data_IF_819923471849
#
_entry.id   IF_819923471849
#
_cell.length_a   1.000
_cell.length_b   1.000
_cell.length_c   1.000
_cell.angle_alpha   90.00
_cell.angle_beta   90.00
_cell.angle_gamma   90.00
#
_symmetry.space_group_name_H-M   'P 1'
#
loop_
_entity.id
_entity.type
_entity.pdbx_description
1 polymer ?
#
# COMPACT_ATOMS: atom_id res chain seq x y z
N UNK A 1 14.65 -9.64 -1.07
CA UNK A 1 13.98 -9.90 -2.30
C UNK A 1 15.06 -8.92 -3.70
N UNK A 2 14.76 -7.85 -3.10
CA UNK A 2 15.09 -6.65 -4.66
C UNK A 2 16.39 -6.38 -4.60
N UNK A 3 16.84 -6.43 -2.91
CA UNK A 3 18.41 -5.75 -2.53
C UNK A 3 19.45 -6.11 -2.98
N UNK A 4 20.33 -5.27 -3.32
CA UNK A 4 21.50 -5.09 -4.13
C UNK A 4 21.00 -4.10 -5.82
N UNK A 5 19.97 -4.30 -6.01
CA UNK A 5 19.71 -3.20 -7.31
C UNK A 5 19.66 -1.90 -6.68
N UNK A 6 19.27 -0.77 -7.61
CA UNK A 6 19.18 0.59 -7.45
C UNK A 6 17.66 0.91 -7.52
N UNK A 7 17.30 2.25 -7.06
CA UNK A 7 15.93 2.65 -7.72
C UNK A 7 15.71 2.59 -9.00
N UNK A 8 16.93 2.93 -9.36
CA UNK A 8 16.46 3.58 -11.03
C UNK A 8 16.60 2.03 -11.67
N UNK A 9 17.23 1.11 -11.68
CA UNK A 9 17.32 -0.17 -11.88
C UNK A 9 15.87 -0.83 -11.68
N UNK A 10 15.44 -0.35 -10.63
CA UNK A 10 13.73 -1.05 -10.08
C UNK A 10 13.51 -0.65 -11.37
N UNK A 11 13.19 0.88 -11.47
CA UNK A 11 12.57 1.50 -12.18
C UNK A 11 11.97 0.80 -13.63
N UNK A 12 13.01 0.80 -14.29
CA UNK A 12 13.11 -0.35 -15.27
C UNK A 12 12.12 -1.34 -15.30
N UNK A 13 12.60 -2.42 -14.31
CA UNK A 13 12.03 -3.60 -13.98
C UNK A 13 10.39 -3.27 -14.31
N UNK A 14 10.17 -2.09 -13.21
CA UNK A 14 8.46 -2.10 -12.94
C UNK A 14 8.00 -1.40 -14.37
N UNK A 15 8.29 -0.58 -15.00
CA UNK A 15 7.95 -0.22 -15.96
C UNK A 15 7.82 -1.38 -17.27
N UNK A 16 9.04 -2.07 -17.69
CA UNK A 16 8.73 -3.65 -18.32
C UNK A 16 7.62 -4.28 -17.83
N UNK A 17 7.34 -4.44 -16.69
CA UNK A 17 6.13 -5.07 -16.08
C UNK A 17 5.01 -4.67 -16.33
N UNK A 18 4.86 -3.24 -16.02
CA UNK A 18 3.52 -2.67 -16.41
C UNK A 18 3.15 -2.78 -18.17
N UNK A 19 4.32 -2.54 -19.29
CA UNK A 19 4.26 -3.09 -20.43
C UNK A 19 3.72 -4.08 -21.10
N UNK A 20 4.26 -5.22 -19.81
CA UNK A 20 4.22 -6.95 -20.36
C UNK A 20 2.89 -6.79 -19.80
N UNK A 21 1.84 -7.48 -21.10
CA UNK A 21 0.99 -7.67 -21.11
C UNK A 21 0.18 -9.30 -21.25
N UNK A 22 1.34 -10.16 -20.88
CA UNK A 22 1.33 -11.81 -20.87
C UNK A 22 1.70 -12.07 -19.48
N UNK A 23 0.95 -13.01 -18.75
CA UNK A 23 1.15 -13.88 -17.42
C UNK A 23 2.28 -14.46 -17.70
N UNK A 24 3.25 -14.12 -16.82
CA UNK A 24 4.79 -14.58 -16.14
C UNK A 24 4.84 -15.72 -15.51
N UNK A 25 5.53 -17.08 -16.36
CA UNK A 25 5.67 -17.91 -15.62
C UNK A 25 6.02 -17.86 -14.43
N UNK A 26 5.86 -18.91 -13.20
CA UNK A 26 6.23 -19.42 -12.11
C UNK A 26 5.95 -21.22 -11.63
N UNK A 27 7.37 -21.29 -10.93
CA UNK A 27 7.07 -22.70 -10.34
C UNK A 27 7.36 -22.72 -8.82
N UNK A 28 6.21 -23.37 -8.06
CA UNK A 28 6.38 -23.28 -6.32
C UNK A 28 5.88 -24.84 -6.19
N UNK A 29 6.37 -24.81 -4.58
CA UNK A 29 5.86 -26.24 -4.00
C UNK A 29 4.55 -26.21 -3.59
N UNK A 30 3.63 -27.14 -4.19
CA UNK A 30 2.26 -27.63 -3.47
C UNK A 30 2.66 -28.82 -3.06
N UNK A 31 2.70 -28.98 -1.42
CA UNK A 31 3.55 -29.62 -1.06
C UNK A 31 5.00 -30.33 -1.09
N UNK A 32 4.82 -31.14 -1.34
CA UNK A 32 6.56 -32.29 -2.04
C UNK A 32 6.20 -31.85 -3.33
N UNK A 33 5.49 -31.36 -3.89
CA UNK A 33 5.27 -31.28 -5.81
C UNK A 33 6.24 -30.25 -6.27
N UNK A 34 6.59 -30.14 -7.08
CA UNK A 34 7.01 -29.18 -8.14
C UNK A 34 5.59 -28.88 -9.26
N UNK A 35 4.95 -27.45 -9.13
CA UNK A 35 4.04 -26.89 -10.06
C UNK A 35 4.21 -25.79 -11.01
N UNK A 36 4.03 -25.50 -12.00
CA UNK A 36 4.16 -24.39 -12.53
C UNK A 36 3.08 -23.74 -12.85
N UNK A 37 2.50 -22.72 -12.66
CA UNK A 37 1.58 -21.54 -12.48
C UNK A 37 1.94 -20.01 -13.47
N UNK A 38 0.96 -19.43 -13.52
CA UNK A 38 1.34 -18.29 -14.10
C UNK A 38 0.92 -16.32 -12.81
N UNK A 39 1.74 -16.06 -13.02
CA UNK A 39 1.37 -14.73 -12.11
C UNK A 39 1.06 -13.44 -13.23
N UNK A 40 -0.29 -12.80 -13.22
CA UNK A 40 -0.18 -11.71 -14.07
C UNK A 40 0.16 -10.38 -13.61
N UNK A 41 0.55 -9.55 -14.69
CA UNK A 41 1.40 -8.56 -14.23
C UNK A 41 0.03 -7.89 -13.62
N UNK A 42 0.94 -6.68 -13.19
CA UNK A 42 -0.46 -5.23 -12.21
C UNK A 42 -1.20 -5.00 -13.41
N UNK A 43 -2.54 -4.37 -13.18
CA UNK A 43 -3.14 -3.58 -13.79
C UNK A 43 -3.48 -2.56 -12.95
N UNK A 44 -3.71 -1.30 -13.36
CA UNK A 44 -4.56 0.13 -12.50
C UNK A 44 -6.06 0.20 -13.15
N UNK A 45 -6.59 -0.15 -11.86
CA UNK A 45 -8.08 -0.32 -11.76
C UNK A 45 -8.45 1.08 -12.43
N UNK A 46 -9.20 1.18 -13.40
CA UNK A 46 -9.85 2.71 -13.86
C UNK A 46 -10.45 3.42 -12.60
N UNK A 47 -11.85 2.64 -12.11
CA UNK A 47 -12.09 3.08 -10.70
C UNK A 47 -11.82 4.10 -9.75
N UNK A 48 -10.39 3.10 -8.96
CA UNK A 48 -9.58 3.45 -8.57
C UNK A 48 -8.53 4.54 -8.54
N UNK A 49 -8.27 4.66 -9.97
CA UNK A 49 -7.75 6.17 -10.34
C UNK A 49 -8.99 7.19 -10.31
N UNK A 50 -9.65 6.99 -10.77
CA UNK A 50 -11.04 8.10 -10.70
C UNK A 50 -11.57 8.33 -9.44
N UNK A 51 -11.71 7.63 -7.97
CA UNK A 51 -11.56 7.84 -6.87
C UNK A 51 -10.55 8.38 -5.90
N UNK A 52 -9.51 8.02 -6.96
CA UNK A 52 -8.33 8.91 -6.32
C UNK A 52 -8.34 10.70 -6.72
N UNK A 53 -8.47 10.54 -7.95
CA UNK A 53 -8.64 12.33 -8.20
C UNK A 53 -9.68 12.73 -8.34
N UNK A 54 -11.34 12.10 -7.85
CA UNK A 54 -12.32 13.17 -6.80
C UNK A 54 -12.06 13.21 -5.59
N UNK A 55 -11.32 12.21 -5.27
CA UNK A 55 -10.48 12.44 -3.74
C UNK A 55 -9.87 13.91 -3.50
N UNK A 56 -8.98 13.59 -4.36
CA UNK A 56 -7.50 14.92 -4.81
C UNK A 56 -8.89 16.16 -5.00
N UNK A 57 -9.24 16.12 -6.21
CA UNK A 57 -10.38 17.57 -6.66
C UNK A 57 -10.83 17.71 -5.00
N UNK A 58 -11.06 17.34 -4.53
CA UNK A 58 -12.38 17.65 -2.86
C UNK A 58 -11.39 17.84 -2.51
N UNK A 59 -9.96 18.15 -2.26
CA UNK A 59 -8.84 18.01 -1.07
C UNK A 59 -8.86 17.40 0.08
N UNK A 60 -9.20 15.95 -0.27
CA UNK A 60 -9.35 14.91 0.80
C UNK A 60 -7.67 14.53 0.13
N UNK A 61 -7.05 14.78 1.11
CA UNK A 61 -5.43 13.74 1.01
C UNK A 61 -5.04 12.70 0.60
N UNK A 62 -4.42 11.51 -0.15
CA UNK A 62 -4.51 10.69 -0.66
C UNK A 62 -3.70 9.77 -0.13
N UNK A 63 -3.61 8.66 0.20
CA UNK A 63 -2.35 8.06 0.69
C UNK A 63 -2.52 6.71 0.64
N UNK A 64 -1.49 6.10 0.20
CA UNK A 64 -1.00 4.53 -0.22
C UNK A 64 -0.62 4.31 0.69
N UNK A 65 -1.04 2.89 1.42
CA UNK A 65 -0.55 2.04 3.13
C UNK A 65 -0.30 0.78 2.34
N UNK A 66 0.62 0.00 1.99
CA UNK A 66 0.87 -1.03 1.34
C UNK A 66 2.06 -2.02 2.02
N UNK A 67 1.79 -3.13 1.93
CA UNK A 67 2.71 -3.96 2.10
C UNK A 67 3.40 -4.79 1.48
N UNK A 68 3.50 -4.19 0.22
CA UNK A 68 5.07 -4.00 -0.70
C UNK A 68 6.05 -3.15 -0.27
N UNK A 69 7.27 -2.98 -1.21
CA UNK A 69 8.34 -2.20 -0.93
C UNK A 69 8.18 -1.04 -1.40
N UNK A 70 8.11 -0.32 -0.32
CA UNK A 70 7.56 1.55 -0.60
C UNK A 70 8.55 2.00 -1.63
N UNK A 71 9.18 1.99 -2.35
CA UNK A 71 9.61 2.99 -3.22
C UNK A 71 9.00 1.44 -4.70
N UNK A 72 9.20 0.24 -4.91
CA UNK A 72 9.19 0.14 -5.84
C UNK A 72 7.02 0.55 -6.07
N UNK A 73 5.78 0.66 -4.99
CA UNK A 73 5.16 1.30 -5.18
C UNK A 73 4.85 2.68 -5.48
N UNK A 74 5.83 3.67 -4.94
CA UNK A 74 5.96 4.58 -5.23
C UNK A 74 6.60 4.98 -6.63
N UNK A 75 7.05 4.36 -7.20
CA UNK A 75 7.45 3.78 -8.63
C UNK A 75 6.42 4.25 -10.01
N UNK A 76 4.99 3.35 -9.15
CA UNK A 76 4.19 3.29 -9.86
C UNK A 76 3.06 4.68 -9.61
N UNK A 77 2.76 4.70 -8.32
CA UNK A 77 1.31 5.47 -7.74
C UNK A 77 1.89 7.31 -7.91
N UNK A 78 3.21 7.10 -7.78
CA UNK A 78 3.53 9.04 -7.89
C UNK A 78 3.60 9.40 -9.44
N UNK A 79 4.04 8.49 -10.20
CA UNK A 79 4.70 8.28 -11.39
C UNK A 79 3.41 8.86 -12.62
N UNK A 80 3.58 10.35 -13.14
CA UNK A 80 2.57 10.67 -13.99
C UNK A 80 1.97 9.70 -15.17
N UNK A 81 2.83 8.92 -15.69
CA UNK A 81 2.64 7.95 -17.03
C UNK A 81 2.24 6.80 -16.05
N UNK A 82 1.47 6.50 -14.64
CA UNK A 82 0.43 5.88 -14.62
C UNK A 82 -0.76 6.44 -13.90
N UNK A 83 -1.27 7.61 -13.96
CA UNK A 83 -2.28 8.74 -14.05
C UNK A 83 -3.09 8.17 -12.93
N UNK A 84 -1.96 7.88 -11.56
CA UNK A 84 -2.48 8.27 -10.04
C UNK A 84 -2.18 8.97 -9.19
N UNK A 85 -1.49 9.82 -9.29
CA UNK A 85 -1.39 11.39 -8.96
C UNK A 85 -0.67 11.72 -7.16
N UNK A 86 -0.58 10.58 -7.02
CA UNK A 86 -0.44 10.55 -5.72
C UNK A 86 1.27 10.98 -5.06
N UNK A 87 1.25 12.37 -4.57
CA UNK A 87 2.46 12.41 -3.78
C UNK A 87 3.05 11.41 -3.22
N UNK A 88 4.61 11.44 -4.01
CA UNK A 88 5.55 10.54 -3.25
C UNK A 88 5.31 10.10 -1.55
N UNK A 89 5.46 11.33 -1.54
CA UNK A 89 5.28 11.63 0.68
C UNK A 89 4.93 10.70 0.97
N UNK A 90 3.24 10.95 0.34
CA UNK A 90 2.00 9.56 0.93
C UNK A 90 2.12 8.51 0.77
N UNK A 91 3.18 7.95 -0.07
CA UNK A 91 3.20 6.26 -0.37
C UNK A 91 3.97 5.96 0.80
N UNK A 92 3.90 5.16 1.54
CA UNK A 92 3.61 4.26 2.91
C UNK A 92 3.78 2.75 2.44
N UNK A 93 5.19 2.59 2.62
CA UNK A 93 5.24 1.20 2.52
C UNK A 93 6.94 0.36 3.39
N UNK A 94 6.45 -0.84 3.02
CA UNK A 94 7.91 -2.04 3.84
C UNK A 94 8.91 -1.09 3.05
N UNK A 95 9.71 -0.69 4.11
CA UNK A 95 10.88 0.10 4.04
C UNK A 95 11.58 -0.45 4.74
N UNK A 96 13.05 -0.57 3.69
CA UNK A 96 14.41 -0.68 3.77
C UNK A 96 15.46 0.27 3.43
N UNK A 97 16.37 0.25 4.51
CA UNK A 97 17.71 1.07 4.57
C UNK A 97 17.93 1.29 3.27
N UNK A 98 18.18 1.90 2.33
CA UNK A 98 19.07 2.77 1.29
C UNK A 98 19.82 3.07 1.17
N UNK A 99 21.08 2.64 0.57
CA UNK A 99 22.78 2.43 0.43
C UNK A 99 23.09 3.50 -0.92
N UNK A 100 23.72 4.85 -0.24
CA UNK A 100 24.64 5.67 -1.26
C UNK A 100 25.52 4.96 -1.73
N UNK A 101 25.78 3.76 -2.94
CA UNK A 101 26.99 3.21 -3.22
C UNK A 101 28.34 4.04 -3.29
N UNK A 102 28.35 5.29 -3.29
CA UNK A 102 29.52 6.40 -3.62
C UNK A 102 29.86 6.42 -2.27
N UNK A 103 29.43 6.69 -0.93
CA UNK A 103 29.42 7.00 -0.18
C UNK A 103 29.40 5.92 1.19
N UNK A 104 28.21 4.98 1.07
CA UNK A 104 28.23 3.83 1.76
C UNK A 104 26.96 4.64 2.64
N UNK A 105 26.62 6.05 2.75
CA UNK A 105 25.39 6.88 3.62
C UNK A 105 24.39 5.65 3.70
N UNK A 106 23.47 5.05 5.12
CA UNK A 106 22.38 4.63 5.16
C UNK A 106 21.38 5.81 5.39
N UNK A 107 20.52 5.81 4.33
CA UNK A 107 18.50 6.51 4.65
C UNK A 107 17.83 6.00 4.37
N UNK A 108 16.42 6.54 4.72
CA UNK A 108 15.00 5.78 3.79
C UNK A 108 14.48 6.71 3.21
N UNK A 109 13.29 7.01 2.60
CA UNK A 109 12.51 7.89 2.13
C UNK A 109 11.93 8.75 3.55
N UNK A 110 11.57 7.25 4.22
CA UNK A 110 10.61 7.58 5.64
C UNK A 110 11.47 8.98 6.26
N UNK A 111 13.18 8.81 6.87
CA UNK A 111 13.92 9.65 6.97
C UNK A 111 14.65 11.09 6.65
N UNK A 112 14.22 10.81 5.13
CA UNK A 112 14.88 11.92 4.19
C UNK A 112 12.69 12.76 4.66
N UNK A 113 12.19 12.57 4.63
CA UNK A 113 11.03 13.02 4.87
C UNK A 113 10.38 13.77 6.06
N UNK A 114 10.91 13.02 7.12
CA UNK A 114 10.96 13.39 8.67
C UNK A 114 12.10 14.42 8.36
N UNK A 115 13.27 14.72 8.11
CA UNK A 115 14.10 15.62 7.80
C UNK A 115 13.56 16.82 6.78
N UNK A 116 12.23 16.94 6.59
CA UNK A 116 12.06 17.97 5.50
C UNK A 116 12.72 17.73 3.58
N UNK A 117 13.87 17.25 3.93
CA UNK A 117 14.58 16.96 2.90
C UNK A 117 14.20 15.87 1.75
N UNK A 118 13.33 15.65 0.89
CA UNK A 118 13.03 14.48 0.13
C UNK A 118 12.60 14.78 -1.28
N UNK A 119 13.04 14.50 -2.29
CA UNK A 119 13.16 14.95 -3.04
C UNK A 119 13.02 16.48 -3.60
N UNK A 120 14.36 16.74 -2.92
CA UNK A 120 14.75 18.13 -2.72
C UNK A 120 16.00 18.60 -3.09
N UNK A 121 16.63 19.87 -2.76
CA UNK A 121 17.83 20.01 -2.98
C UNK A 121 19.27 19.02 -2.49
N UNK A 122 18.74 18.83 -1.37
CA UNK A 122 19.52 17.75 -0.18
C UNK A 122 19.64 16.47 -1.11
N UNK A 123 18.35 15.88 -0.62
CA UNK A 123 18.14 14.40 -1.89
C UNK A 123 17.15 14.73 -3.23
N UNK A 124 18.20 15.13 -3.73
CA UNK A 124 17.24 15.57 -5.44
C UNK A 124 17.20 13.97 -5.92
N UNK A 125 16.15 14.32 -7.23
CA UNK A 125 15.59 12.87 -7.54
C UNK A 125 16.15 12.00 -7.93
N UNK A 126 17.38 12.56 -9.03
CA UNK A 126 18.73 11.54 -9.29
C UNK A 126 19.38 10.76 -8.38
N UNK A 127 20.15 11.55 -7.17
CA UNK A 127 20.49 10.94 -5.63
C UNK A 127 19.81 10.09 -5.08
N UNK A 128 18.68 10.10 -5.12
CA UNK A 128 17.46 9.30 -4.23
C UNK A 128 17.50 7.92 -5.59
N UNK A 129 17.33 7.97 -6.52
CA UNK A 129 17.19 7.03 -7.67
C UNK A 129 18.23 6.12 -7.77
N UNK A 130 19.31 6.51 -7.41
CA UNK A 130 20.82 6.21 -7.50
C UNK A 130 21.39 4.79 -6.31
N UNK A 131 20.23 5.30 -5.00
CA UNK A 131 20.29 4.72 -3.85
C UNK A 131 20.17 2.67 -4.56
N UNK A 132 20.81 2.44 -3.90
CA UNK A 132 21.04 0.72 -3.56
C UNK A 132 20.12 0.25 -2.43
N UNK A 133 18.98 -0.52 -3.06
CA UNK A 133 18.30 -1.48 -1.50
C UNK A 133 18.64 -2.40 -0.86
N UNK A 134 18.75 -2.63 0.33
CA UNK A 134 19.64 -3.37 1.10
C UNK A 134 18.75 -4.18 1.74
N UNK A 135 19.03 -4.83 2.47
CA UNK A 135 17.86 -6.39 2.91
C UNK A 135 17.23 -5.47 4.74
N UNK A 136 17.87 -4.75 5.13
CA UNK A 136 17.91 -3.94 6.31
C UNK A 136 16.50 -3.57 6.49
N UNK A 137 15.52 -4.10 6.98
CA UNK A 137 14.06 -3.49 7.15
C UNK A 137 13.89 -2.34 8.15
N UNK A 138 13.04 -1.34 7.84
CA UNK A 138 12.46 0.11 8.63
C UNK A 138 11.60 -0.10 9.09
N UNK A 139 11.06 0.13 10.23
CA UNK A 139 9.68 -0.14 10.98
C UNK A 139 9.44 1.23 10.76
N UNK A 140 7.44 1.38 10.62
CA UNK A 140 6.83 -0.04 11.35
C UNK A 140 7.00 -1.06 9.66
N UNK A 141 6.78 -1.93 9.97
CA UNK A 141 6.41 -2.89 9.02
C UNK A 141 4.73 -3.13 8.15
N UNK A 142 4.64 -2.40 7.40
CA UNK A 142 3.12 -2.24 7.09
C UNK A 142 2.50 -2.75 6.66
N UNK A 143 2.29 -3.87 7.50
CA UNK A 143 1.63 -5.45 6.82
C UNK A 143 0.57 -5.58 8.42
N UNK A 144 -0.35 -5.95 8.51
CA UNK A 144 -1.62 -6.31 9.73
C UNK A 144 -2.02 -4.83 10.26
N UNK A 145 -1.33 -5.06 11.81
CA UNK A 145 -1.39 -3.89 12.93
C UNK A 145 -0.19 -2.80 12.28
N UNK A 146 0.79 -3.37 11.85
CA UNK A 146 1.83 -2.23 11.19
C UNK A 146 1.04 -1.16 10.08
N UNK A 147 0.27 -1.38 9.42
CA UNK A 147 -0.59 -0.42 8.74
C UNK A 147 -1.02 0.50 9.54
N UNK A 148 -1.78 0.01 10.75
CA UNK A 148 -2.48 0.91 11.31
C UNK A 148 -1.01 1.53 12.51
N UNK A 149 -0.44 1.19 12.62
CA UNK A 149 1.38 1.95 13.44
C UNK A 149 1.53 2.67 12.13
N UNK A 150 1.43 2.33 11.11
CA UNK A 150 1.92 3.52 9.57
C UNK A 150 0.59 4.62 9.68
N UNK A 151 0.02 4.61 10.04
CA UNK A 151 -0.94 5.90 10.01
C UNK A 151 -0.76 6.61 11.24
N UNK A 152 -0.54 6.27 12.09
CA UNK A 152 -0.44 6.76 13.60
C UNK A 152 1.27 7.64 13.37
N UNK A 153 1.95 6.78 12.69
CA UNK A 153 3.63 7.26 13.16
C UNK A 153 3.56 8.73 11.79
N UNK A 154 2.87 7.96 10.35
CA UNK A 154 3.45 9.26 9.16
C UNK A 154 2.26 10.01 8.57
N UNK A 155 0.98 9.45 9.10
CA UNK A 155 -0.16 10.82 9.11
C UNK A 155 -1.07 11.54 10.17
N UNK A 156 -1.43 10.85 10.96
CA UNK A 156 -1.92 11.51 11.88
C UNK A 156 -2.09 10.49 13.13
N UNK A 157 -1.71 11.23 14.42
CA UNK A 157 -1.73 10.75 15.85
C UNK A 157 -3.51 10.11 15.93
N UNK A 158 -4.05 10.95 15.90
CA UNK A 158 -5.53 11.23 16.53
C UNK A 158 -6.22 11.15 15.28
N UNK A 159 -6.26 12.13 14.40
CA UNK A 159 -7.15 11.63 13.16
C UNK A 159 -7.62 10.31 12.37
N UNK A 160 -7.99 10.22 12.13
CA UNK A 160 -8.82 8.70 11.59
C UNK A 160 -9.28 9.12 9.98
N UNK A 161 -8.55 8.31 9.16
CA UNK A 161 -8.98 8.11 7.64
C UNK A 161 -10.36 7.94 7.80
N UNK A 162 -11.40 9.22 6.50
CA UNK A 162 -12.29 8.85 6.31
C UNK A 162 -12.69 8.38 4.65
N UNK A 163 -11.62 7.52 4.90
CA UNK A 163 -11.89 6.45 3.72
C UNK A 163 -10.55 5.67 3.73
N UNK A 164 -10.46 4.24 3.58
CA UNK A 164 -10.04 3.08 3.69
C UNK A 164 -10.57 1.91 2.93
N UNK A 165 -9.39 1.73 2.00
CA UNK A 165 -9.89 0.58 0.97
C UNK A 165 -8.54 -0.30 1.40
N UNK A 166 -9.24 -1.71 1.10
CA UNK A 166 -8.22 -3.09 1.47
C UNK A 166 -8.98 -3.84 0.42
N UNK A 167 -8.04 -5.37 0.43
CA UNK A 167 -8.54 -6.48 -0.34
C UNK A 167 -8.11 -7.67 0.10
N UNK A 168 -7.27 -7.35 1.16
CA UNK A 168 -6.47 -9.01 2.15
C UNK A 168 -7.11 -8.75 3.50
N UNK A 169 -6.60 -9.77 4.68
CA UNK A 169 -6.38 -9.66 5.89
C UNK A 169 -5.42 -9.13 6.64
N UNK A 170 -4.47 -8.77 5.80
CA UNK A 170 -3.21 -7.75 6.44
C UNK A 170 -4.06 -6.13 5.76
N UNK A 171 -5.41 -5.94 5.68
CA UNK A 171 -5.57 -4.50 5.50
C UNK A 171 -6.67 -4.46 6.90
N UNK A 172 -6.88 -5.23 7.48
CA UNK A 172 -8.48 -5.30 8.33
C UNK A 172 -7.72 -3.90 9.65
N UNK A 173 -6.91 -4.16 10.01
CA UNK A 173 -6.24 -2.87 11.25
C UNK A 173 -6.54 -1.69 10.46
N UNK A 174 -6.26 -1.24 9.69
CA UNK A 174 -6.42 0.46 8.88
C UNK A 174 -7.80 -0.17 8.04
N UNK A 175 -8.70 -0.91 8.31
CA UNK A 175 -10.09 -1.06 8.18
C UNK A 175 -10.85 -0.26 8.90
N UNK A 176 -10.59 -1.06 9.86
CA UNK A 176 -11.60 -1.11 10.82
C UNK A 176 -11.32 0.27 11.94
N UNK A 177 -9.99 0.62 11.74
CA UNK A 177 -9.53 2.37 11.94
C UNK A 177 -10.39 3.38 11.26
N UNK A 178 -10.99 3.05 10.61
CA UNK A 178 -11.74 4.54 9.41
C UNK A 178 -12.92 5.03 10.54
N UNK A 179 -13.04 6.34 9.91
CA UNK A 179 -13.75 6.99 10.90
C UNK A 179 -15.23 7.31 10.52
N UNK A 180 -15.76 5.74 10.76
CA UNK A 180 -17.31 5.71 10.48
C UNK A 180 -18.36 6.73 11.23
N UNK A 181 -17.83 7.15 12.73
CA UNK A 181 -18.54 8.32 13.32
C UNK A 181 -18.40 9.31 12.83
N UNK A 182 -17.87 9.85 12.39
CA UNK A 182 -17.16 11.22 11.30
C UNK A 182 -18.49 11.05 9.77
N UNK A 183 -18.69 9.88 9.41
CA UNK A 183 -19.52 9.86 8.13
C UNK A 183 -18.23 9.15 7.09
N UNK A 184 -16.95 8.57 7.95
CA UNK A 184 -16.53 7.57 6.64
C UNK A 184 -16.58 6.37 5.97
N UNK A 185 -16.08 6.22 5.72
CA UNK A 185 -16.51 4.57 4.42
C UNK A 185 -15.77 3.64 4.06
N UNK A 186 -15.83 2.56 3.92
CA UNK A 186 -14.59 1.71 3.99
C UNK A 186 -15.14 0.65 2.63
N UNK A 187 -13.90 0.68 1.60
CA UNK A 187 -14.00 0.37 0.49
C UNK A 187 -12.99 -1.20 0.35
N UNK A 188 -13.89 -2.34 -0.12
CA UNK A 188 -13.41 -3.95 0.30
C UNK A 188 -13.28 -4.45 -1.03
N UNK A 189 -12.37 -4.83 -1.66
CA UNK A 189 -12.03 -5.15 -2.75
C UNK A 189 -12.08 -6.96 -3.09
N UNK A 190 -12.91 -7.37 -3.30
CA UNK A 190 -13.66 -9.10 -2.73
C UNK A 190 -12.57 -9.80 -4.54
N UNK A 191 -11.31 -9.81 -4.09
CA UNK A 191 -10.78 -10.47 -5.64
C UNK A 191 -10.40 -12.08 -4.73
N UNK A 192 -11.35 -12.42 -3.86
CA UNK A 192 -11.09 -14.02 -3.18
C UNK A 192 -12.37 -14.10 -2.32
N UNK A 193 -13.40 -15.09 -2.82
CA UNK A 193 -14.38 -15.19 -1.91
C UNK A 193 -13.73 -15.32 0.07
N UNK A 194 -12.95 -16.46 -0.08
CA UNK A 194 -12.58 -16.66 0.91
C UNK A 194 -11.85 -15.95 1.86
N UNK A 195 -11.15 -14.83 1.26
CA UNK A 195 -10.99 -13.65 2.12
C UNK A 195 -12.54 -12.85 2.50
N UNK A 196 -13.08 -12.48 2.11
CA UNK A 196 -14.84 -11.41 2.09
C UNK A 196 -15.26 -12.80 3.03
N UNK A 197 -15.14 -14.09 2.84
CA UNK A 197 -15.79 -15.00 3.94
C UNK A 197 -15.71 -14.72 5.44
N UNK A 198 -14.05 -14.56 5.16
CA UNK A 198 -13.24 -14.06 6.08
C UNK A 198 -13.10 -12.89 7.13
N UNK A 199 -13.53 -11.83 6.17
CA UNK A 199 -14.02 -10.07 6.53
C UNK A 199 -15.42 -10.32 7.02
N UNK A 200 -16.50 -10.87 6.77
CA UNK A 200 -17.64 -11.20 7.42
C UNK A 200 -17.59 -11.56 8.77
N UNK A 201 -17.02 -12.36 8.69
CA UNK A 201 -16.68 -13.06 10.25
C UNK A 201 -16.11 -12.26 11.57
N UNK A 202 -14.34 -11.94 11.17
CA UNK A 202 -14.15 -10.77 11.67
C UNK A 202 -14.76 -9.23 11.71
N UNK A 203 -15.69 -8.69 11.19
CA UNK A 203 -16.70 -7.66 11.19
C UNK A 203 -17.65 -8.31 12.67
N UNK A 204 -18.48 -9.24 12.67
CA UNK A 204 -19.27 -9.74 13.55
C UNK A 204 -18.83 -10.11 14.84
N UNK A 205 -17.68 -10.64 14.87
CA UNK A 205 -16.75 -10.76 15.86
C UNK A 205 -16.38 -9.41 16.52
N UNK A 206 -15.84 -8.49 15.87
CA UNK A 206 -15.69 -7.09 16.21
C UNK A 206 -17.05 -6.53 16.86
N UNK A 207 -17.74 -7.06 15.54
CA UNK A 207 -19.22 -5.92 16.57
C UNK A 207 -19.38 -6.67 17.55
N UNK A 208 -19.53 -7.93 18.44
CA UNK A 208 -19.32 -8.52 19.69
C UNK A 208 -18.84 -7.93 20.26
N UNK A 209 -17.25 -7.97 20.20
CA UNK A 209 -16.20 -7.36 21.23
C UNK A 209 -17.12 -5.63 20.87
N UNK A 210 -17.46 -4.87 20.56
CA UNK A 210 -17.42 -3.52 20.73
C UNK A 210 -18.66 -3.36 21.55
N UNK A 211 -19.49 -4.19 21.40
CA UNK A 211 -21.06 -4.39 22.30
C UNK A 211 -20.23 -4.70 24.04
N UNK A 212 -19.49 -6.29 24.04
CA UNK A 212 -19.18 -6.25 25.47
C UNK A 212 -18.28 -5.30 26.09
N UNK A 213 -17.52 -4.55 25.37
CA UNK A 213 -16.74 -3.66 25.61
C UNK A 213 -17.23 -2.01 25.91
N UNK A 214 -18.89 -2.25 25.46
CA UNK A 214 -19.78 -1.03 26.11
C UNK A 214 -19.08 0.46 25.16
N UNK A 215 -18.66 -0.11 24.07
CA UNK A 215 -18.30 1.03 22.67
C UNK A 215 -19.27 1.28 21.61
N UNK A 216 -19.33 2.09 21.36
CA UNK A 216 -20.01 2.18 20.00
C UNK A 216 -20.09 1.11 19.30
N UNK A 217 -21.22 0.35 18.55
CA UNK A 217 -20.98 -0.85 17.69
C UNK A 217 -20.77 -0.42 15.81
N UNK A 218 -20.12 -0.09 15.26
CA UNK A 218 -19.41 0.35 13.87
C UNK A 218 -18.68 -0.82 13.44
N UNK A 219 -18.12 -1.87 12.91
CA UNK A 219 -17.44 -2.93 12.57
C UNK A 219 -18.21 -2.87 11.42
N UNK A 220 -19.42 -3.00 11.36
CA UNK A 220 -20.29 -3.94 10.42
C UNK A 220 -21.07 -2.94 9.15
N UNK A 221 -20.57 -1.33 9.21
CA UNK A 221 -21.08 -0.09 8.81
C UNK A 221 -20.50 0.41 7.73
N UNK A 222 -20.95 1.22 7.08
CA UNK A 222 -20.39 1.62 5.73
C UNK A 222 -19.45 0.66 5.26
N UNK A 223 -19.88 -0.74 4.29
CA UNK A 223 -18.71 -1.32 3.81
C UNK A 223 -19.48 -1.26 2.17
N UNK A 224 -18.63 -0.65 1.61
CA UNK A 224 -18.51 -0.74 -0.44
C UNK A 224 -18.07 -1.88 -0.51
N UNK A 225 -18.47 -2.94 -0.93
CA UNK A 225 -17.54 -4.48 -1.55
C UNK A 225 -18.00 -4.50 -2.86
N UNK A 226 -16.78 -4.32 -3.55
CA UNK A 226 -16.33 -4.21 -5.27
C UNK A 226 -15.80 -5.94 -5.62
N UNK A 227 -16.12 -6.49 -6.39
CA UNK A 227 -15.11 -7.16 -7.14
C UNK A 227 -14.43 -6.43 -8.25
N UNK A 228 -12.77 -6.97 -8.74
CA UNK A 228 -12.41 -6.34 -9.37
C UNK A 228 -12.48 -6.19 -10.88
N UNK A 229 -13.31 -7.06 -11.52
CA UNK A 229 -13.93 -6.92 -12.95
C UNK A 229 -14.94 -5.79 -12.84
N UNK A 230 -15.60 -5.44 -11.50
CA UNK A 230 -16.79 -4.04 -11.10
C UNK A 230 -15.74 -2.72 -11.24
N UNK A 231 -14.41 -2.91 -11.02
CA UNK A 231 -13.74 -1.18 -10.99
C UNK A 231 -12.94 -1.60 -12.41
N UNK A 232 -13.10 -2.38 -13.14
CA UNK A 232 -12.26 -2.65 -14.15
C UNK A 232 -10.65 -2.99 -14.26
N UNK A 233 -10.61 -4.23 -13.23
CA UNK A 233 -9.77 -5.54 -12.90
C UNK A 233 -9.27 -6.19 -13.84
#
# INVERSE_FOLDING_TARGET
MFSGLTLSELKKHVDDLYAYDKPIPVRYYDGDKVVDGTVNPPRIYPAQRELINELTKRNITVYVMTAAHEELVRMVVSDPQYGLGIDPKNVIGVTTLLKDPKTGQLTTARKQIEQGHFLDGEYTKGKHMSMEVTPYLWTPGTWYVGKLAGIKEYIDHYERPVLVAGDAPSDWFMLFDTDIRAGGARVWVNRKQKYTDALEAEKAKRATEQKEASVPVDAEREWVVVKPGEIGG
#
